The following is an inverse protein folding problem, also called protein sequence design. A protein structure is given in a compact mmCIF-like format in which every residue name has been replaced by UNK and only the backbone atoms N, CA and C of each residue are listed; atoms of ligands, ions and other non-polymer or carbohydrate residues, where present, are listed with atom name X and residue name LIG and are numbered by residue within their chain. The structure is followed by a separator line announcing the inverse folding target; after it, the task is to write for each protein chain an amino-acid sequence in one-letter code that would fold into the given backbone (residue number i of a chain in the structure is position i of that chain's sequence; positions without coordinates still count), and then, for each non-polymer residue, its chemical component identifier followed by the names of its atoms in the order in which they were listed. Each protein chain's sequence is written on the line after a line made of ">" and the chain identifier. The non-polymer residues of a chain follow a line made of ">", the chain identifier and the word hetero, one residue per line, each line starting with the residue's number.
data_IF_410289324894
#
_entry.id   IF_410289324894
#
_cell.length_a   1.000
_cell.length_b   1.000
_cell.length_c   1.000
_cell.angle_alpha   90.00
_cell.angle_beta   90.00
_cell.angle_gamma   90.00
#
_symmetry.space_group_name_H-M   'P 1'
#
loop_
_entity.id
_entity.type
_entity.pdbx_description
1 polymer ?
#
# COMPACT_ATOMS: atom_id res chain seq x y z
N UNK A 1 -5.14 -11.11 -4.21
CA UNK A 1 -3.75 -11.87 -3.19
C UNK A 1 -5.03 -11.58 -1.47
N UNK A 2 -5.09 -10.14 -1.45
CA UNK A 2 -5.65 -9.64 -0.16
C UNK A 2 -7.12 -10.40 -0.20
N UNK A 3 -8.27 -10.88 -1.47
CA UNK A 3 -9.24 -11.19 -1.41
C UNK A 3 -8.78 -13.23 -0.71
N UNK A 4 -7.73 -13.60 -1.12
CA UNK A 4 -7.84 -14.91 -1.08
C UNK A 4 -6.98 -14.96 0.37
N UNK A 5 -6.83 -14.54 0.93
CA UNK A 5 -6.38 -14.15 2.19
C UNK A 5 -7.61 -14.25 3.42
N UNK A 6 -8.37 -12.77 3.21
CA UNK A 6 -9.74 -12.81 3.63
C UNK A 6 -10.70 -13.98 3.24
N UNK A 7 -10.85 -14.83 2.54
CA UNK A 7 -11.65 -15.73 2.19
C UNK A 7 -10.98 -16.85 2.78
N UNK A 8 -9.30 -16.81 3.06
CA UNK A 8 -9.03 -18.40 3.50
C UNK A 8 -8.92 -18.28 4.79
N UNK A 9 -8.75 -16.97 5.58
CA UNK A 9 -8.56 -17.33 7.02
C UNK A 9 -9.07 -16.47 7.89
N UNK A 10 -9.68 -15.59 7.15
CA UNK A 10 -11.48 -15.03 7.56
C UNK A 10 -11.97 -15.65 8.24
N UNK A 11 -12.51 -15.74 9.64
CA UNK A 11 -13.39 -16.02 10.55
C UNK A 11 -14.14 -17.39 10.06
N UNK A 12 -13.31 -18.35 9.96
CA UNK A 12 -13.85 -19.65 9.81
C UNK A 12 -13.27 -20.61 11.09
N UNK A 13 -14.14 -21.44 11.25
CA UNK A 13 -13.22 -22.25 12.22
C UNK A 13 -12.55 -23.52 12.00
N UNK A 14 -12.29 -23.43 10.46
CA UNK A 14 -11.32 -24.66 9.80
C UNK A 14 -10.39 -24.74 10.48
N UNK A 15 -9.80 -23.46 11.55
CA UNK A 15 -8.30 -23.70 11.96
C UNK A 15 -8.52 -24.06 13.32
N UNK A 16 -9.18 -25.05 13.68
CA UNK A 16 -9.30 -25.48 15.17
C UNK A 16 -7.98 -26.32 15.77
N UNK A 17 -6.74 -25.30 15.61
CA UNK A 17 -5.78 -26.06 15.82
C UNK A 17 -5.41 -25.47 16.92
N UNK A 18 -4.89 -26.46 18.36
CA UNK A 18 -4.11 -24.94 19.56
C UNK A 18 -3.16 -24.41 19.63
N UNK A 19 -2.54 -24.53 18.48
CA UNK A 19 -1.25 -23.63 18.14
C UNK A 19 -1.45 -22.59 17.46
N UNK A 20 -2.50 -22.30 16.74
CA UNK A 20 -2.85 -21.22 15.18
C UNK A 20 -3.99 -21.00 16.25
N UNK A 21 -4.06 -19.80 16.72
CA UNK A 21 -5.44 -19.75 17.24
C UNK A 21 -6.88 -18.77 16.35
N UNK A 22 -7.41 -18.72 16.57
CA UNK A 22 -8.55 -18.04 15.59
C UNK A 22 -7.87 -17.11 14.67
N UNK A 23 -7.47 -17.83 13.36
CA UNK A 23 -7.70 -16.73 12.23
C UNK A 23 -8.28 -15.49 12.73
N UNK A 24 -7.88 -14.37 12.09
CA UNK A 24 -8.78 -12.90 12.55
C UNK A 24 -10.21 -13.15 11.85
N UNK A 25 -10.85 -12.32 12.17
CA UNK A 25 -12.44 -12.12 11.99
C UNK A 25 -12.16 -10.97 10.91
N UNK A 26 -12.97 -11.32 9.91
CA UNK A 26 -13.50 -10.54 8.66
C UNK A 26 -13.92 -9.11 9.21
N UNK A 27 -13.49 -8.19 10.57
CA UNK A 27 -14.67 -7.30 11.16
C UNK A 27 -13.90 -6.49 11.76
N UNK A 28 -13.58 -5.02 12.01
CA UNK A 28 -12.77 -3.88 12.78
C UNK A 28 -12.01 -4.41 13.93
N UNK A 29 -12.61 -5.01 14.51
CA UNK A 29 -11.83 -6.07 15.67
C UNK A 29 -11.61 -6.96 15.87
N UNK A 30 -11.27 -7.78 14.59
CA UNK A 30 -10.86 -9.00 14.23
C UNK A 30 -9.57 -9.73 14.67
N UNK A 31 -8.40 -9.27 14.99
CA UNK A 31 -7.51 -9.61 15.47
C UNK A 31 -7.44 -10.21 16.58
N UNK A 32 -6.87 -11.50 16.52
CA UNK A 32 -6.65 -12.12 17.16
C UNK A 32 -5.68 -12.06 18.40
N UNK A 33 -6.09 -12.00 19.72
CA UNK A 33 -4.68 -11.80 20.83
C UNK A 33 -3.48 -12.66 20.90
N UNK A 34 -3.50 -13.73 19.73
CA UNK A 34 -2.31 -14.29 19.66
C UNK A 34 -1.47 -13.71 18.22
N UNK A 35 -2.04 -13.58 17.63
CA UNK A 35 -1.33 -11.99 16.42
C UNK A 35 -0.59 -11.36 16.93
N UNK A 36 0.74 -11.30 16.33
CA UNK A 36 1.91 -10.44 16.56
C UNK A 36 1.68 -9.33 15.45
N UNK A 37 1.66 -8.02 15.21
CA UNK A 37 1.47 -7.44 14.25
C UNK A 37 3.15 -6.69 14.39
N UNK A 38 4.07 -6.90 14.93
CA UNK A 38 5.56 -6.59 14.92
C UNK A 38 5.27 -4.96 15.18
N UNK A 39 4.75 -4.56 15.99
CA UNK A 39 5.17 -3.04 16.74
C UNK A 39 3.97 -2.15 15.02
N UNK A 40 3.47 -2.81 14.81
CA UNK A 40 2.45 -1.78 13.15
C UNK A 40 3.38 -1.99 12.26
N UNK A 41 4.50 -3.15 11.92
CA UNK A 41 5.01 -3.02 10.44
C UNK A 41 3.49 -3.62 9.89
N UNK A 42 2.89 -4.83 9.81
CA UNK A 42 2.33 -5.50 9.02
C UNK A 42 1.18 -4.35 8.55
N UNK A 43 0.75 -4.01 8.80
CA UNK A 43 -0.33 -2.34 8.90
C UNK A 43 0.22 -1.34 7.92
N UNK A 44 1.37 -0.77 8.30
CA UNK A 44 2.27 -0.28 8.00
C UNK A 44 2.72 -0.57 6.01
N UNK A 45 3.06 -1.89 6.14
CA UNK A 45 3.40 -2.56 5.14
C UNK A 45 2.01 -2.47 3.93
N UNK A 46 0.86 -2.91 4.70
CA UNK A 46 -0.49 -3.08 4.09
C UNK A 46 -0.75 -1.51 3.25
N UNK A 47 -0.78 -0.11 3.77
CA UNK A 47 -0.93 0.67 3.84
C UNK A 47 0.11 0.85 2.13
N UNK A 48 1.30 1.45 2.58
CA UNK A 48 2.06 1.89 1.42
C UNK A 48 2.15 0.94 0.72
N UNK A 49 2.15 -0.60 0.81
CA UNK A 49 1.67 -1.66 -0.37
C UNK A 49 0.35 -0.73 -1.38
N UNK A 50 -0.70 -0.64 -0.39
CA UNK A 50 -2.17 -0.48 -1.54
C UNK A 50 -1.88 0.81 -1.57
N UNK A 51 -1.06 1.99 -1.70
CA UNK A 51 -0.64 3.12 -2.42
C UNK A 51 0.22 2.95 -3.24
N UNK A 52 1.17 1.38 -3.63
CA UNK A 52 1.65 1.00 -4.75
C UNK A 52 3.29 1.68 -4.56
N UNK A 53 3.43 1.99 -3.02
CA UNK A 53 4.87 2.16 -3.19
C UNK A 53 5.31 1.26 -1.81
N UNK A 54 6.53 1.29 -1.78
CA UNK A 54 7.19 0.97 -0.16
C UNK A 54 8.48 1.06 -0.04
N UNK A 55 9.39 1.12 0.75
CA UNK A 55 10.87 1.57 1.26
C UNK A 55 11.31 0.30 1.18
N UNK A 56 11.66 -0.30 0.77
CA UNK A 56 12.77 -1.61 1.16
C UNK A 56 13.88 -1.74 1.49
N UNK A 57 14.88 -0.39 1.49
CA UNK A 57 15.93 -0.14 2.55
C UNK A 57 15.53 0.29 3.17
N UNK A 58 16.10 -0.10 4.66
CA UNK A 58 15.84 0.64 6.09
C UNK A 58 16.97 1.82 5.80
N UNK A 59 16.75 2.94 6.17
CA UNK A 59 17.72 4.35 6.21
C UNK A 59 17.52 4.70 5.14
N UNK A 60 17.15 4.06 3.79
CA UNK A 60 17.32 4.90 3.16
C UNK A 60 16.02 5.65 2.09
N UNK A 61 15.58 6.58 2.06
CA UNK A 61 14.28 7.67 1.94
C UNK A 61 14.02 7.90 1.04
N UNK A 62 13.96 6.35 0.00
CA UNK A 62 13.40 5.54 -1.38
C UNK A 62 12.17 4.82 -1.35
N UNK A 63 11.20 5.32 -2.09
CA UNK A 63 10.16 4.07 -2.58
C UNK A 63 10.52 3.32 -3.75
N UNK A 64 10.11 1.78 -3.77
CA UNK A 64 10.24 1.43 -4.53
C UNK A 64 8.26 1.66 -5.51
N UNK A 65 8.20 1.63 -6.51
CA UNK A 65 6.94 2.05 -7.52
C UNK A 65 6.06 0.91 -8.15
N UNK A 66 5.35 0.12 -7.85
CA UNK A 66 4.87 -1.19 -8.26
C UNK A 66 2.68 -0.21 -8.44
N UNK A 67 2.14 -1.35 -8.88
CA UNK A 67 0.53 -1.15 -9.26
C UNK A 67 -0.18 -0.68 -7.56
N UNK A 68 -0.51 0.19 -7.81
CA UNK A 68 -1.21 0.67 -5.97
C UNK A 68 -2.71 -0.15 -6.85
N UNK A 69 -3.19 -0.57 -5.44
CA UNK A 69 -4.58 -1.07 -5.15
C UNK A 69 -5.91 -0.06 -5.47
N UNK A 70 -5.40 1.23 -5.12
CA UNK A 70 -6.36 1.96 -5.12
C UNK A 70 -6.46 2.81 -6.52
N UNK A 71 -7.54 3.38 -7.47
CA UNK A 71 -7.40 4.18 -8.60
C UNK A 71 -6.80 5.94 -8.39
N UNK A 72 -7.10 6.14 -6.97
CA UNK A 72 -6.87 7.56 -6.31
C UNK A 72 -6.65 7.35 -4.85
N UNK A 73 -5.05 8.30 -4.46
CA UNK A 73 -5.15 8.19 -2.98
C UNK A 73 -4.43 9.94 -2.63
N UNK A 74 -4.94 10.27 -2.18
CA UNK A 74 -4.58 12.03 -1.28
C UNK A 74 -3.41 11.67 0.11
N UNK A 75 -2.95 12.40 -0.01
CA UNK A 75 -1.89 12.03 1.23
C UNK A 75 -1.90 13.62 1.55
N UNK A 76 -2.00 13.91 2.70
CA UNK A 76 -1.90 15.61 3.21
C UNK A 76 -0.43 15.12 3.95
N UNK A 77 0.30 15.54 3.23
CA UNK A 77 1.99 15.96 3.83
C UNK A 77 2.02 16.96 4.53
N UNK A 78 1.71 18.10 5.05
CA UNK A 78 1.64 19.20 5.58
C UNK A 78 -0.05 19.44 5.51
N UNK A 79 -0.03 19.70 6.75
CA UNK A 79 -1.50 20.70 7.26
C UNK A 79 -1.81 21.61 7.09
N UNK A 80 -0.83 22.32 7.82
CA UNK A 80 -0.52 23.81 7.64
C UNK A 80 -0.58 24.44 6.93
N UNK A 81 0.50 24.26 5.89
CA UNK A 81 1.16 24.02 4.75
C UNK A 81 0.24 24.24 3.48
N UNK A 82 -0.93 23.33 3.75
CA UNK A 82 -1.51 22.73 2.99
C UNK A 82 -1.21 21.67 1.93
N UNK A 83 -0.03 20.96 2.09
CA UNK A 83 0.80 20.23 0.87
C UNK A 83 0.11 18.87 0.91
N UNK A 84 -0.30 18.79 -0.26
CA UNK A 84 -0.94 17.54 -0.54
C UNK A 84 0.01 16.99 -1.47
N UNK A 85 0.06 15.80 -1.74
CA UNK A 85 0.31 14.44 -3.02
C UNK A 85 -0.85 13.96 -3.16
N UNK A 86 -0.74 13.52 -4.74
CA UNK A 86 -1.89 12.82 -5.45
C UNK A 86 -1.16 11.60 -5.69
N UNK A 87 -1.83 10.44 -5.60
CA UNK A 87 -1.35 9.18 -6.36
C UNK A 87 -2.30 8.89 -7.68
N UNK A 88 -2.48 8.44 -8.38
CA UNK A 88 -3.44 7.94 -9.07
C UNK A 88 -3.26 7.15 -10.36
N UNK A 89 -4.12 6.44 -10.71
CA UNK A 89 -3.92 5.41 -12.08
C UNK A 89 -4.38 6.43 -13.75
N UNK A 90 -3.97 5.77 -14.82
CA UNK A 90 -4.70 6.23 -15.50
C UNK A 90 -4.60 4.70 -16.69
N UNK A 91 -5.17 5.29 -17.55
CA UNK A 91 -5.92 4.15 -18.30
C UNK A 91 -5.94 2.25 -18.00
N UNK A 92 -6.06 2.38 -16.41
CA UNK A 92 -6.07 0.98 -15.79
C UNK A 92 -7.50 0.28 -16.16
N UNK A 93 -7.79 -0.55 -16.85
CA UNK A 93 -9.17 -1.42 -17.30
C UNK A 93 -9.26 -2.75 -16.02
N UNK A 94 -8.10 -3.18 -15.34
CA UNK A 94 -8.18 -4.75 -14.71
C UNK A 94 -6.94 -4.24 -14.06
N UNK A 95 -6.68 -4.82 -12.49
CA UNK A 95 -5.80 -4.64 -11.53
C UNK A 95 -4.78 -5.45 -12.29
N UNK A 96 -5.07 -6.82 -13.30
CA UNK A 96 -4.00 -7.62 -13.98
C UNK A 96 -3.11 -7.11 -14.95
N UNK A 97 -3.54 -6.15 -15.25
CA UNK A 97 -3.07 -5.10 -16.38
C UNK A 97 -1.33 -4.82 -16.23
N UNK A 98 -0.59 -4.91 -16.78
CA UNK A 98 1.15 -4.14 -16.68
C UNK A 98 0.93 -2.91 -16.73
N UNK A 99 1.25 -2.55 -15.68
CA UNK A 99 1.91 -1.14 -15.35
C UNK A 99 3.10 -1.00 -16.25
N UNK A 100 3.35 -0.17 -17.20
CA UNK A 100 3.82 0.89 -18.27
C UNK A 100 4.61 1.54 -17.99
N UNK A 101 4.43 2.96 -16.90
CA UNK A 101 4.91 3.69 -17.46
C UNK A 101 4.60 4.95 -15.49
N UNK A 102 6.03 5.11 -14.88
CA UNK A 102 5.56 5.99 -13.57
C UNK A 102 5.69 7.47 -13.83
N UNK A 103 4.66 8.23 -13.72
CA UNK A 103 5.51 9.70 -14.05
C UNK A 103 4.98 10.78 -12.07
N UNK A 104 6.43 11.64 -11.64
CA UNK A 104 5.91 12.58 -11.19
C UNK A 104 5.95 14.25 -11.45
N UNK A 105 5.05 14.72 -11.37
CA UNK A 105 4.75 16.13 -11.92
C UNK A 105 4.79 15.89 -13.47
N UNK A 106 4.28 15.10 -14.16
CA UNK A 106 4.58 14.70 -15.15
C UNK A 106 5.59 13.75 -15.87
N UNK A 107 6.90 14.48 -15.37
CA UNK A 107 8.20 13.61 -15.50
C UNK A 107 8.19 12.31 -15.24
N UNK A 108 8.96 11.47 -16.11
CA UNK A 108 9.28 9.90 -16.22
C UNK A 108 10.31 9.89 -15.14
N UNK A 109 9.53 8.31 -14.15
CA UNK A 109 10.42 7.93 -13.44
C UNK A 109 10.79 6.89 -13.86
N UNK A 110 11.82 6.76 -14.59
CA UNK A 110 12.62 5.35 -15.55
C UNK A 110 12.59 3.55 -14.46
N UNK A 111 13.27 4.28 -13.32
CA UNK A 111 13.49 3.23 -12.10
C UNK A 111 12.50 3.05 -11.18
N UNK A 112 11.23 3.30 -11.92
CA UNK A 112 10.46 2.82 -10.63
C UNK A 112 10.41 3.08 -9.57
N UNK A 113 10.92 4.52 -8.80
CA UNK A 113 11.68 4.85 -7.78
C UNK A 113 11.45 6.67 -7.44
N UNK A 114 10.84 6.79 -5.98
CA UNK A 114 10.87 7.91 -5.96
C UNK A 114 11.42 8.23 -4.61
N UNK A 115 11.92 9.54 -4.36
CA UNK A 115 12.84 10.31 -2.89
C UNK A 115 11.11 10.53 -1.70
N UNK A 116 11.37 10.51 -0.77
CA UNK A 116 10.57 10.90 0.50
C UNK A 116 10.64 12.68 0.16
N UNK A 117 11.68 13.15 -0.16
CA UNK A 117 11.96 14.42 0.41
C UNK A 117 11.31 15.24 -1.27
N UNK A 118 10.86 14.49 -1.85
CA UNK A 118 10.06 14.98 -3.79
C UNK A 118 8.46 14.16 -3.13
N UNK A 119 8.00 13.79 -2.58
CA UNK A 119 6.59 13.16 -2.30
C UNK A 119 6.40 14.48 -1.11
N UNK A 120 7.15 14.43 -0.10
CA UNK A 120 6.96 15.94 1.00
C UNK A 120 7.05 17.16 0.54
N UNK A 121 6.97 17.56 -1.01
CA UNK A 121 7.25 18.61 -1.46
C UNK A 121 5.40 19.13 -1.72
N UNK A 122 4.73 17.57 -2.12
CA UNK A 122 3.71 17.81 -2.76
C UNK A 122 3.68 17.59 -4.06
N UNK A 123 2.54 16.73 -4.98
CA UNK A 123 2.52 16.58 -6.01
C UNK A 123 1.67 15.81 -6.78
N UNK A 124 2.04 14.95 -7.98
CA UNK A 124 1.17 14.33 -8.90
C UNK A 124 2.05 12.79 -9.13
N UNK A 125 1.76 11.83 -8.60
CA UNK A 125 2.09 10.78 -8.76
C UNK A 125 1.30 9.69 -9.86
N UNK A 126 1.99 9.25 -11.03
CA UNK A 126 0.66 9.01 -11.49
C UNK A 126 1.30 7.57 -12.57
N UNK A 127 0.37 6.55 -12.46
CA UNK A 127 0.67 4.98 -12.96
C UNK A 127 0.12 4.63 -14.05
N UNK A 128 0.40 4.71 -15.35
CA UNK A 128 0.06 4.57 -16.63
C UNK A 128 0.15 3.36 -16.75
N UNK A 129 -1.17 3.03 -17.32
CA UNK A 129 -0.96 1.28 -17.98
C UNK A 129 -1.45 0.70 -19.21
#
# INVERSE_FOLDING_TARGET
>A
MLDSITHRYGGNDAYKTPFIGHAFKNVPRGYCPEMDEDDGTMSAWFVFASMGMYPLIVGEPVYELFSPVFDRVELQMDEAAKVKTVIRTAGRKDMRQPLRRVTWNGASLPNFQIKHAQLAKGGELVFWY
#
